data_IF_315389085695
#
_entry.id   IF_315389085695
#
_cell.length_a   1.000
_cell.length_b   1.000
_cell.length_c   1.000
_cell.angle_alpha   90.00
_cell.angle_beta   90.00
_cell.angle_gamma   90.00
#
_symmetry.space_group_name_H-M   'P 1'
#
loop_
_entity.id
_entity.type
_entity.pdbx_description
1 polymer ?
#
# COMPACT_ATOMS: atom_id res chain seq x y z
N UNK A 1 10.73 15.11 -10.92
CA UNK A 1 11.40 15.11 -9.62
C UNK A 1 11.77 13.43 -8.90
N UNK A 2 11.93 12.58 -8.33
CA UNK A 2 12.29 11.51 -7.69
C UNK A 2 11.09 11.63 -6.50
N UNK A 3 10.00 11.12 -5.90
CA UNK A 3 9.69 11.36 -5.20
C UNK A 3 9.72 9.84 -3.95
N UNK A 4 10.01 9.70 -3.02
CA UNK A 4 10.44 8.69 -2.27
C UNK A 4 8.90 8.21 -1.79
N UNK A 5 8.70 6.88 -2.24
CA UNK A 5 7.85 6.34 -1.75
C UNK A 5 7.85 4.75 -0.52
N UNK A 6 7.13 4.82 -0.08
CA UNK A 6 7.12 3.45 1.07
C UNK A 6 6.38 2.48 0.80
N UNK A 7 6.39 1.31 0.64
CA UNK A 7 6.18 0.51 0.46
C UNK A 7 6.25 -0.69 1.14
N UNK A 8 5.16 -2.19 1.30
CA UNK A 8 5.30 -3.24 1.60
C UNK A 8 6.11 -4.23 0.57
N UNK A 9 7.06 -5.08 1.09
CA UNK A 9 7.70 -5.90 0.32
C UNK A 9 6.43 -6.97 -0.42
N UNK A 10 5.58 -7.51 0.00
CA UNK A 10 4.18 -7.99 -0.16
C UNK A 10 3.35 -7.67 0.98
N UNK A 11 1.83 -8.19 -0.27
CA UNK A 11 0.50 -8.36 0.54
C UNK A 11 0.61 -9.08 1.82
N UNK A 12 1.01 -10.08 1.94
CA UNK A 12 1.15 -11.03 2.69
C UNK A 12 1.97 -10.31 4.23
N UNK A 13 2.91 -9.99 3.97
CA UNK A 13 3.87 -9.02 5.07
C UNK A 13 2.75 -8.28 5.50
N UNK A 14 2.40 -7.02 4.64
CA UNK A 14 0.96 -5.75 5.06
C UNK A 14 -0.02 -6.71 5.56
N UNK A 15 -0.74 -7.80 5.78
CA UNK A 15 -1.88 -8.52 6.09
C UNK A 15 -1.05 -9.11 7.73
N UNK A 16 0.14 -9.20 7.70
CA UNK A 16 1.13 -9.86 9.09
C UNK A 16 1.02 -8.38 9.86
N UNK A 17 1.57 -7.21 9.06
CA UNK A 17 1.57 -6.47 9.65
C UNK A 17 0.67 -5.60 10.47
N UNK A 18 -0.61 -5.55 9.92
CA UNK A 18 -1.88 -4.86 10.31
C UNK A 18 -2.87 -5.66 11.18
N UNK A 19 -2.47 -6.92 10.92
CA UNK A 19 -3.11 -8.14 11.44
C UNK A 19 -3.41 -7.44 13.34
N UNK A 20 -2.85 -7.33 14.02
CA UNK A 20 -2.91 -6.57 15.66
C UNK A 20 -3.98 -5.36 15.98
N UNK A 21 -3.82 -4.52 14.49
CA UNK A 21 -4.81 -3.26 14.10
C UNK A 21 -6.13 -3.17 13.27
N UNK A 22 -6.75 -4.68 12.92
CA UNK A 22 -7.86 -4.81 12.12
C UNK A 22 -8.33 -6.07 12.49
N UNK A 23 -7.76 -7.10 13.31
CA UNK A 23 -8.46 -7.79 14.48
C UNK A 23 -9.38 -7.32 15.53
N UNK A 24 -9.12 -5.99 15.57
CA UNK A 24 -9.61 -5.72 17.18
C UNK A 24 -10.48 -4.26 16.24
N UNK A 25 -11.95 -4.21 16.27
CA UNK A 25 -13.21 -3.34 15.72
C UNK A 25 -12.67 -2.03 16.39
N UNK A 26 -12.46 -1.65 17.34
CA UNK A 26 -12.12 -0.63 18.24
C UNK A 26 -10.64 0.30 17.30
N UNK A 27 -9.69 -0.91 17.01
CA UNK A 27 -8.86 -0.10 16.10
C UNK A 27 -8.92 0.13 14.97
N UNK A 28 -10.05 -0.53 14.44
CA UNK A 28 -10.10 -0.26 12.73
C UNK A 28 -11.15 1.34 13.15
N UNK A 29 -11.54 1.80 14.09
CA UNK A 29 -12.94 3.44 14.11
C UNK A 29 -12.23 3.94 14.40
N UNK A 30 -11.16 3.87 15.91
CA UNK A 30 -10.52 4.80 16.27
C UNK A 30 -9.05 4.99 16.45
N UNK A 31 -8.38 3.73 15.88
CA UNK A 31 -7.12 3.47 16.14
C UNK A 31 -6.24 4.79 15.92
N UNK A 32 -4.91 4.93 16.71
CA UNK A 32 -3.71 5.90 16.04
C UNK A 32 -3.67 5.87 14.76
N UNK A 33 -3.19 6.73 14.15
CA UNK A 33 -2.79 6.99 12.88
C UNK A 33 -0.94 6.57 12.66
N UNK A 34 -0.93 5.43 11.90
CA UNK A 34 0.22 5.04 11.22
C UNK A 34 1.31 6.21 10.91
N UNK A 35 2.30 6.63 11.48
CA UNK A 35 3.40 8.14 11.25
C UNK A 35 3.66 7.30 9.95
N UNK A 36 4.05 5.94 9.83
CA UNK A 36 4.94 5.76 8.67
C UNK A 36 4.41 5.66 7.56
N UNK A 37 2.80 5.51 7.19
CA UNK A 37 1.66 6.04 5.67
C UNK A 37 0.90 7.27 6.13
N UNK A 38 2.07 8.14 6.59
CA UNK A 38 1.32 9.61 6.40
C UNK A 38 0.16 9.75 7.00
N UNK A 39 0.09 9.27 8.35
CA UNK A 39 -1.04 9.49 8.95
C UNK A 39 -2.48 8.30 8.62
N UNK A 40 -2.13 7.99 7.78
CA UNK A 40 -3.42 6.70 7.34
C UNK A 40 -3.56 5.78 8.67
N UNK A 41 -5.18 5.87 8.79
CA UNK A 41 -5.57 4.72 9.84
C UNK A 41 -5.71 3.66 9.54
N UNK A 42 -5.63 2.46 10.88
CA UNK A 42 -5.88 0.67 10.02
C UNK A 42 -7.10 0.46 9.09
N UNK A 43 -7.89 1.53 8.98
CA UNK A 43 -9.10 1.25 8.26
C UNK A 43 -9.11 1.82 6.82
N UNK A 44 -8.32 2.70 6.59
CA UNK A 44 -7.46 3.19 5.35
C UNK A 44 -6.37 2.14 4.68
N UNK A 45 -5.91 2.12 5.29
CA UNK A 45 -4.73 0.90 4.66
C UNK A 45 -5.57 -0.34 4.35
N UNK A 46 -6.32 -1.06 5.67
CA UNK A 46 -7.21 -2.53 5.12
C UNK A 46 -7.97 -1.91 3.94
N UNK A 47 -8.56 -0.90 3.39
CA UNK A 47 -9.25 -0.46 2.49
C UNK A 47 -8.75 -0.79 1.25
N UNK A 48 -6.99 -0.49 1.29
CA UNK A 48 -6.23 -0.09 0.13
C UNK A 48 -5.74 -1.88 -0.09
N UNK A 49 -5.70 -2.32 1.12
CA UNK A 49 -5.18 -3.86 0.84
C UNK A 49 -6.08 -4.74 0.24
N UNK A 50 -7.17 -4.23 0.44
CA UNK A 50 -8.64 -5.23 -0.41
C UNK A 50 -8.67 -5.05 -1.85
N UNK A 51 -8.38 -3.58 -1.83
CA UNK A 51 -8.62 -3.21 -2.90
C UNK A 51 -6.94 -3.80 -4.46
N UNK A 52 -5.98 -4.22 -3.19
CA UNK A 52 -5.10 -4.40 -3.92
C UNK A 52 -5.25 -6.17 -4.19
N UNK A 53 -5.92 -6.70 -3.49
CA UNK A 53 -5.90 -8.13 -3.38
C UNK A 53 -7.06 -8.73 -4.06
N UNK A 54 -8.27 -8.00 -4.41
CA UNK A 54 -9.21 -8.16 -5.71
C UNK A 54 -8.37 -7.45 -7.28
N UNK A 55 -7.87 -6.40 -7.31
CA UNK A 55 -7.23 -6.12 -8.20
C UNK A 55 -6.17 -7.30 -8.66
N UNK A 56 -5.35 -7.96 -7.81
CA UNK A 56 -4.10 -9.22 -8.04
C UNK A 56 -5.28 -10.33 -8.08
N UNK A 57 -6.41 -10.64 -7.60
CA UNK A 57 -6.96 -11.61 -8.09
C UNK A 57 -7.24 -11.58 -10.06
N UNK A 58 -8.31 -10.19 -10.06
CA UNK A 58 -8.93 -10.10 -11.37
C UNK A 58 -8.21 -9.79 -12.29
N UNK A 59 -6.34 -9.79 -12.24
CA UNK A 59 -5.85 -9.56 -13.11
C UNK A 59 -4.92 -10.86 -13.12
N UNK A 60 -4.95 -11.65 -12.16
CA UNK A 60 -3.80 -13.17 -12.05
C UNK A 60 -2.54 -12.53 -12.15
N UNK A 61 -2.39 -11.20 -11.02
CA UNK A 61 -1.23 -10.73 -10.94
C UNK A 61 -0.88 -10.35 -9.37
N UNK A 62 0.55 -10.59 -9.25
CA UNK A 62 0.99 -10.08 -7.87
C UNK A 62 1.51 -8.52 -8.00
N UNK A 63 1.53 -8.07 -8.66
CA UNK A 63 2.40 -6.47 -9.03
C UNK A 63 1.61 -5.63 -8.46
N UNK A 64 0.59 -5.80 -8.09
CA UNK A 64 -0.11 -4.91 -6.89
C UNK A 64 0.18 -4.51 -6.08
N UNK A 65 0.69 -3.18 -5.48
CA UNK A 65 1.20 -3.01 -4.06
C UNK A 65 0.75 -1.47 -3.63
N UNK A 66 0.90 -1.83 -2.32
CA UNK A 66 -0.09 -0.37 -1.35
C UNK A 66 1.35 0.21 -1.34
N UNK A 67 1.34 1.81 -1.55
CA UNK A 67 2.37 2.78 -1.78
C UNK A 67 1.80 4.01 -1.18
N UNK A 68 2.63 4.84 0.17
CA UNK A 68 2.37 5.94 0.42
C UNK A 68 2.38 7.16 -0.62
N UNK A 69 1.63 8.11 -0.95
CA UNK A 69 1.62 9.22 -1.51
C UNK A 69 2.98 9.97 -1.48
N UNK A 70 3.81 10.18 -2.63
CA UNK A 70 5.06 11.04 -2.40
C UNK A 70 4.67 12.30 -1.97
N UNK A 71 3.86 13.01 -1.97
CA UNK A 71 3.38 14.67 -1.96
C UNK A 71 2.49 14.49 -0.67
N UNK A 72 2.38 13.51 0.17
CA UNK A 72 2.05 13.70 1.40
C UNK A 72 0.71 14.29 1.64
N UNK A 73 -0.50 13.73 0.63
CA UNK A 73 -2.14 14.01 0.46
C UNK A 73 -2.11 12.60 0.62
N UNK A 74 -3.71 12.29 1.52
CA UNK A 74 -3.92 11.04 1.97
C UNK A 74 -4.27 10.05 0.88
N UNK A 75 -3.29 9.89 -0.20
CA UNK A 75 -3.79 8.89 -1.28
C UNK A 75 -2.80 7.45 -0.87
N UNK A 76 -3.41 6.66 -0.68
CA UNK A 76 -2.60 4.87 -1.52
C UNK A 76 -2.66 4.99 -2.63
N UNK A 77 -1.59 4.14 -3.84
CA UNK A 77 -1.36 4.34 -4.67
C UNK A 77 -1.74 2.83 -4.71
N UNK A 78 -2.42 2.03 -5.64
CA UNK A 78 -2.15 0.93 -6.17
C UNK A 78 -1.00 0.75 -7.49
N UNK A 79 0.12 0.54 -7.60
CA UNK A 79 1.04 0.26 -8.49
C UNK A 79 1.25 -1.08 -9.04
N UNK A 80 0.87 -1.00 -10.49
CA UNK A 80 1.74 -2.74 -10.90
C UNK A 80 2.63 -2.62 -11.27
N UNK A 81 3.44 -3.30 -10.91
CA UNK A 81 5.00 -3.60 -11.30
C UNK A 81 5.16 -4.44 -12.50
N UNK A 82 5.33 -3.82 -13.73
CA UNK A 82 5.43 -4.38 -14.45
C UNK A 82 6.89 -5.04 -14.64
N UNK A 83 6.51 -6.32 -15.02
CA UNK A 83 8.10 -7.20 -16.13
C UNK A 83 8.43 -6.36 -16.73
N UNK A 84 9.45 -6.51 -16.93
CA UNK A 84 10.21 -5.60 -17.95
C UNK A 84 9.94 -5.37 -19.44
N UNK A 85 9.07 -5.42 -20.05
CA UNK A 85 8.83 -5.34 -21.09
C UNK A 85 7.80 -4.20 -21.64
N UNK A 86 7.52 -3.66 -21.03
CA UNK A 86 6.20 -2.49 -21.90
C UNK A 86 6.09 -1.32 -21.38
N UNK A 87 5.34 -0.23 -22.14
CA UNK A 87 5.94 0.87 -22.24
C UNK A 87 5.34 1.54 -20.93
N UNK A 88 6.31 2.95 -20.56
CA UNK A 88 6.35 3.18 -18.97
C UNK A 88 4.92 4.37 -18.63
N UNK A 89 4.03 3.92 -17.69
CA UNK A 89 3.00 4.72 -17.09
C UNK A 89 4.41 5.05 -16.03
N UNK A 90 5.16 5.46 -15.94
CA UNK A 90 5.86 5.72 -15.29
C UNK A 90 5.60 6.84 -14.52
N UNK A 91 5.19 7.49 -12.77
CA UNK A 91 5.07 8.09 -12.15
C UNK A 91 6.85 7.44 -11.81
N UNK A 92 7.61 8.59 -11.79
CA UNK A 92 8.73 8.63 -10.96
C UNK A 92 8.81 8.36 -9.57
N UNK A 93 9.27 7.44 -8.88
CA UNK A 93 9.17 7.39 -7.63
C UNK A 93 10.15 6.40 -7.31
N UNK A 94 10.84 6.51 -6.31
CA UNK A 94 11.82 5.99 -5.66
C UNK A 94 11.58 5.31 -4.30
N UNK A 95 11.86 3.88 -4.49
CA UNK A 95 11.18 2.85 -3.34
C UNK A 95 12.33 2.69 -2.16
N UNK A 96 11.36 2.87 -0.99
CA UNK A 96 11.49 1.93 0.36
C UNK A 96 11.01 0.90 0.58
N UNK A 97 11.23 -0.21 0.40
CA UNK A 97 10.78 -1.38 1.21
C UNK A 97 10.65 -1.38 2.99
N UNK A 98 9.62 -1.36 3.12
CA UNK A 98 9.52 -1.97 4.75
C UNK A 98 9.31 -3.49 4.98
N UNK A 99 9.70 -4.03 5.95
CA UNK A 99 9.55 -5.26 6.24
C UNK A 99 7.79 -5.67 6.34
#
# INVERSE_FOLDING_TARGET
MRHSVTTFKSLKLCLKELKPSICDGQQLETGEPFKRFSGLRSREILANWLLCVVASFEQNSDEFKICTDPEGEMELFIIKQKNRLGPRSIFWYHRKTIN
#
